data_IF_238239103741
#
_entry.id   IF_238239103741
#
_cell.length_a   1.000
_cell.length_b   1.000
_cell.length_c   1.000
_cell.angle_alpha   90.00
_cell.angle_beta   90.00
_cell.angle_gamma   90.00
#
_symmetry.space_group_name_H-M   'P 1'
#
loop_
_entity.id
_entity.type
_entity.pdbx_description
1 polymer ?
#
# COMPACT_ATOMS: atom_id res chain seq x y z
N UNK A 1 5.37 -0.98 -1.02
CA UNK A 1 5.18 -0.93 -2.53
C UNK A 1 5.63 -2.16 -2.74
N UNK A 2 4.61 -2.37 -3.49
CA UNK A 2 5.41 -2.88 -4.89
C UNK A 2 4.78 -2.60 -6.25
N UNK A 3 5.30 -2.79 -7.13
CA UNK A 3 5.59 -2.44 -8.72
C UNK A 3 4.47 -4.26 -9.22
N UNK A 4 3.55 -4.34 -9.74
CA UNK A 4 2.49 -5.59 -10.39
C UNK A 4 2.64 -5.36 -11.84
N UNK A 5 2.99 -6.42 -12.61
CA UNK A 5 2.79 -5.91 -14.62
C UNK A 5 1.47 -6.12 -14.78
N UNK A 6 0.59 -6.77 -13.97
CA UNK A 6 -1.09 -6.76 -14.25
C UNK A 6 -1.70 -6.75 -13.46
N UNK A 7 -2.99 -6.34 -13.75
CA UNK A 7 -4.25 -6.34 -12.47
C UNK A 7 -4.89 -7.57 -12.63
N UNK A 8 -4.46 -8.85 -12.77
CA UNK A 8 -5.25 -9.82 -12.09
C UNK A 8 -5.15 -10.09 -11.06
N UNK A 9 -6.24 -10.99 -10.76
CA UNK A 9 -6.49 -11.86 -9.17
C UNK A 9 -5.80 -12.22 -8.91
N UNK A 10 -4.63 -12.95 -9.75
CA UNK A 10 -3.24 -13.63 -8.76
C UNK A 10 -2.33 -12.40 -8.24
N UNK A 11 -2.33 -11.68 -8.96
CA UNK A 11 -1.28 -10.72 -8.58
C UNK A 11 -1.92 -9.85 -7.51
N UNK A 12 -3.34 -9.26 -7.63
CA UNK A 12 -3.89 -8.95 -6.26
C UNK A 12 -3.91 -9.53 -5.03
N UNK A 13 -3.89 -11.40 -4.98
CA UNK A 13 -3.79 -12.15 -4.21
C UNK A 13 -2.64 -11.82 -3.63
N UNK A 14 -1.36 -11.87 -4.47
CA UNK A 14 0.11 -12.31 -3.98
C UNK A 14 0.28 -10.74 -3.24
N UNK A 15 -0.05 -10.05 -3.77
CA UNK A 15 0.19 -8.12 -3.09
C UNK A 15 -0.52 -8.31 -2.04
N UNK A 16 -1.88 -8.91 -1.35
CA UNK A 16 -2.36 -8.84 -0.52
C UNK A 16 -1.62 -9.75 0.55
N UNK A 17 -1.17 -11.31 0.60
CA UNK A 17 0.26 -11.53 1.38
C UNK A 17 1.68 -10.82 1.58
N UNK A 18 1.79 -10.29 0.58
CA UNK A 18 2.87 -9.57 0.90
C UNK A 18 2.67 -8.01 1.56
N UNK A 19 1.53 -7.37 1.35
CA UNK A 19 1.14 -6.54 2.01
C UNK A 19 1.07 -6.69 3.84
N UNK A 20 0.23 -7.91 3.82
CA UNK A 20 -0.15 -8.13 5.19
C UNK A 20 1.18 -9.11 6.18
N UNK A 21 1.72 -9.49 5.89
CA UNK A 21 3.39 -9.51 6.11
C UNK A 21 4.18 -8.76 6.83
N UNK A 22 4.07 -7.25 5.30
CA UNK A 22 5.11 -6.23 5.68
C UNK A 22 4.55 -5.44 6.46
N UNK A 23 3.93 -5.60 7.30
CA UNK A 23 2.84 -4.21 8.10
C UNK A 23 3.50 -4.98 9.95
N UNK A 24 4.23 -3.82 10.32
CA UNK A 24 4.37 -4.55 12.24
C UNK A 24 3.22 -4.46 13.02
N UNK A 25 1.86 -4.44 12.43
CA UNK A 25 0.56 -4.35 13.20
C UNK A 25 -0.22 -5.21 12.12
N UNK A 26 -1.08 -5.87 13.14
CA UNK A 26 -2.32 -6.80 12.94
C UNK A 26 -3.09 -6.25 11.84
N UNK A 27 -3.61 -6.21 10.68
CA UNK A 27 -4.54 -5.85 9.75
C UNK A 27 -5.88 -6.46 9.42
N UNK A 28 -6.96 -6.04 10.34
CA UNK A 28 -7.67 -6.88 10.27
C UNK A 28 -9.05 -6.73 9.07
N UNK A 29 -8.98 -5.55 8.34
CA UNK A 29 -9.75 -5.20 7.33
C UNK A 29 -8.80 -4.62 5.93
N UNK A 30 -9.72 -4.63 4.81
CA UNK A 30 -8.56 -4.40 3.83
C UNK A 30 -9.84 -3.56 3.36
N UNK A 31 -10.06 -2.22 2.25
CA UNK A 31 -10.98 -1.44 1.83
C UNK A 31 -10.30 -1.51 0.41
N UNK A 32 -10.91 -1.98 -0.65
CA UNK A 32 -10.63 -1.86 -2.18
C UNK A 32 -12.22 -1.14 -2.76
N UNK A 33 -11.42 -0.35 -4.43
CA UNK A 33 -11.97 -0.50 -4.94
C UNK A 33 -13.38 -1.54 -5.85
N UNK A 34 -13.71 -1.52 -6.63
CA UNK A 34 -14.73 -2.41 -7.73
C UNK A 34 -13.75 -3.02 -8.28
N UNK A 35 -12.74 -2.95 -8.65
CA UNK A 35 -11.86 -3.11 -9.90
C UNK A 35 -12.06 -5.07 -9.91
N UNK A 36 -12.20 -5.60 -11.30
CA UNK A 36 -12.10 -6.59 -11.58
C UNK A 36 -11.87 -7.84 -11.13
N UNK A 37 -9.99 -7.21 -10.11
CA UNK A 37 -9.11 -8.08 -9.52
C UNK A 37 -9.65 -8.16 -8.21
N UNK A 38 -10.29 -7.61 -7.38
CA UNK A 38 -11.17 -7.31 -6.53
C UNK A 38 -12.52 -7.86 -5.80
N UNK A 39 -13.21 -7.79 -7.07
CA UNK A 39 -14.43 -8.59 -6.94
C UNK A 39 -14.51 -9.69 -7.69
N UNK A 40 -13.33 -10.93 -8.02
CA UNK A 40 -13.19 -11.80 -8.77
C UNK A 40 -13.58 -12.19 -7.05
N UNK A 41 -14.16 -13.79 -6.73
CA UNK A 41 -14.23 -15.22 -6.03
C UNK A 41 -12.95 -15.42 -4.91
N UNK A 42 -11.86 -15.64 -6.16
CA UNK A 42 -10.70 -16.34 -5.66
C UNK A 42 -10.04 -15.05 -4.69
N UNK A 43 -10.31 -13.81 -5.08
CA UNK A 43 -9.72 -12.43 -4.02
C UNK A 43 -10.33 -12.64 -2.81
N UNK A 44 -11.46 -13.03 -2.41
CA UNK A 44 -12.60 -13.03 -1.33
C UNK A 44 -12.61 -14.21 -0.52
N UNK A 45 -12.13 -14.98 -1.46
CA UNK A 45 -11.60 -16.11 -0.69
C UNK A 45 -9.74 -16.29 0.35
N UNK A 46 -9.14 -15.60 -0.48
CA UNK A 46 -8.28 -15.34 -0.15
C UNK A 46 -8.02 -14.03 1.52
N UNK A 47 -8.88 -13.29 1.09
CA UNK A 47 -9.09 -12.78 2.46
C UNK A 47 -9.67 -13.04 3.55
N UNK A 48 -10.56 -13.73 3.45
CA UNK A 48 -11.30 -15.24 4.44
C UNK A 48 -9.92 -15.98 4.68
N UNK A 49 -9.33 -16.55 4.31
CA UNK A 49 -7.95 -17.79 4.46
C UNK A 49 -7.14 -16.58 5.32
N UNK A 50 -6.86 -15.69 4.77
CA UNK A 50 -6.04 -14.82 5.76
C UNK A 50 -6.94 -14.03 7.02
N UNK A 51 -7.61 -14.56 7.42
CA UNK A 51 -8.54 -13.59 8.44
C UNK A 51 -8.59 -12.09 8.24
N UNK A 52 -8.94 -11.87 6.78
CA UNK A 52 -8.86 -9.92 6.82
C UNK A 52 -10.68 -9.99 5.98
N UNK A 53 -10.98 -8.95 7.00
CA UNK A 53 -12.53 -8.44 6.84
C UNK A 53 -12.12 -7.74 5.28
N UNK A 54 -12.80 -7.75 3.96
CA UNK A 54 -13.06 -7.53 2.39
C UNK A 54 -13.69 -6.57 2.55
N UNK A 55 -13.89 -5.21 2.35
CA UNK A 55 -15.24 -4.24 2.27
C UNK A 55 -14.62 -3.41 0.71
N UNK A 56 -15.52 -3.35 0.13
CA UNK A 56 -15.61 -2.67 -1.09
C UNK A 56 -16.04 -1.12 -1.19
N UNK A 57 -15.40 0.12 -1.34
CA UNK A 57 -16.08 1.40 -1.90
C UNK A 57 -17.63 1.32 -2.68
N UNK A 58 -17.59 2.26 -1.68
CA UNK A 58 -19.19 2.62 -2.08
C UNK A 58 -19.73 3.39 -3.48
N UNK A 59 -20.21 3.27 -4.66
CA UNK A 59 -20.37 3.96 -5.57
C UNK A 59 -20.47 5.46 -5.25
N UNK A 60 -20.23 6.52 -5.79
CA UNK A 60 -20.35 8.15 -5.69
C UNK A 60 -20.36 8.71 -3.90
N UNK A 61 -19.60 7.26 -3.18
CA UNK A 61 -18.60 8.03 -1.84
C UNK A 61 -17.33 8.35 -1.37
N UNK A 62 -17.28 9.91 -2.13
CA UNK A 62 -15.86 10.57 -1.80
C UNK A 62 -15.13 10.17 -0.51
N UNK A 63 -15.81 10.39 0.59
CA UNK A 63 -15.58 10.35 1.54
C UNK A 63 -14.42 8.79 2.11
N UNK A 64 -14.77 8.03 1.35
CA UNK A 64 -14.05 6.61 2.02
C UNK A 64 -12.74 6.09 0.62
N UNK A 65 -12.49 6.89 0.12
CA UNK A 65 -11.25 6.54 -0.69
C UNK A 65 -10.22 8.35 -0.51
N UNK A 66 -10.53 9.32 0.13
CA UNK A 66 -10.20 10.31 0.16
C UNK A 66 -8.36 10.45 0.86
N UNK A 67 -8.54 9.17 1.66
CA UNK A 67 -6.92 9.18 2.24
C UNK A 67 -6.29 8.60 0.50
N UNK A 68 -6.56 8.02 0.34
CA UNK A 68 -5.82 6.80 -0.76
C UNK A 68 -5.55 7.55 -1.65
N UNK A 69 -7.07 8.33 -2.25
CA UNK A 69 -6.95 9.61 -3.22
C UNK A 69 -5.51 10.58 -3.08
N UNK A 70 -5.60 10.87 -2.09
CA UNK A 70 -4.37 11.82 -1.45
C UNK A 70 -2.78 11.32 -1.75
N UNK A 71 -3.03 10.44 -1.26
CA UNK A 71 -2.04 9.65 -1.00
C UNK A 71 -1.16 9.14 -2.04
N UNK A 72 -2.24 8.54 -3.11
CA UNK A 72 -1.76 8.32 -4.65
C UNK A 72 -1.74 10.14 -5.70
N UNK A 73 -2.44 10.76 -5.51
CA UNK A 73 -2.05 11.92 -5.49
C UNK A 73 -0.80 12.65 -5.36
N UNK A 74 -0.31 12.59 -4.18
CA UNK A 74 1.55 12.82 -3.65
C UNK A 74 2.64 11.74 -4.48
N UNK A 75 2.00 10.60 -4.97
CA UNK A 75 2.70 9.45 -5.66
C UNK A 75 2.58 9.58 -7.34
N UNK A 76 2.14 10.24 -7.42
CA UNK A 76 1.90 10.90 -9.11
C UNK A 76 2.34 11.92 -9.30
N UNK A 77 2.43 12.96 -8.40
CA UNK A 77 3.75 14.44 -8.56
C UNK A 77 5.03 14.07 -7.99
N UNK A 78 5.57 13.39 -7.02
CA UNK A 78 6.49 13.33 -6.44
C UNK A 78 7.22 11.89 -6.92
N UNK A 79 6.74 11.11 -7.22
CA UNK A 79 7.07 9.72 -7.79
C UNK A 79 7.10 9.46 -9.62
N UNK A 80 6.17 9.62 -9.62
CA UNK A 80 5.82 9.13 -10.99
C UNK A 80 6.12 10.68 -12.53
N UNK A 81 6.57 11.81 -11.64
CA UNK A 81 6.97 12.79 -12.44
C UNK A 81 8.53 12.71 -12.98
N UNK A 82 8.98 11.32 -12.50
CA UNK A 82 10.49 10.99 -12.55
C UNK A 82 10.28 9.84 -13.86
N UNK A 83 11.41 10.51 -14.78
CA UNK A 83 11.49 9.54 -15.93
C UNK A 83 12.24 8.14 -14.95
N UNK A 84 11.91 6.64 -15.26
CA UNK A 84 12.35 6.16 -14.57
C UNK A 84 12.63 5.10 -15.75
N UNK A 85 14.08 4.23 -15.39
CA UNK A 85 14.59 3.58 -16.67
C UNK A 85 14.19 2.04 -16.37
N UNK A 86 13.86 1.47 -15.56
CA UNK A 86 13.12 0.16 -14.97
C UNK A 86 12.24 0.16 -14.36
N UNK A 87 11.51 -1.27 -13.83
CA UNK A 87 10.64 -1.25 -12.87
C UNK A 87 11.14 -1.39 -11.67
N UNK A 88 12.39 -1.54 -11.59
CA UNK A 88 13.25 -1.76 -10.47
C UNK A 88 13.63 -0.28 -9.79
N UNK A 89 13.97 0.57 -10.79
CA UNK A 89 14.08 1.64 -10.43
C UNK A 89 12.71 2.52 -9.67
N UNK A 90 11.68 2.33 -10.65
CA UNK A 90 10.17 2.39 -10.09
C UNK A 90 9.93 2.43 -8.43
N UNK A 91 10.72 0.57 -8.22
CA UNK A 91 10.40 0.25 -6.75
C UNK A 91 11.13 0.98 -6.03
N UNK A 92 12.44 1.00 -6.16
CA UNK A 92 13.37 1.83 -5.29
C UNK A 92 12.77 3.27 -4.75
N UNK A 93 12.17 4.02 -6.17
CA UNK A 93 11.76 5.32 -5.68
C UNK A 93 10.51 5.60 -5.06
N UNK A 94 9.73 4.09 -5.01
CA UNK A 94 8.26 4.40 -3.98
C UNK A 94 8.99 3.86 -2.98
N UNK A 95 9.70 2.85 -2.99
CA UNK A 95 10.35 2.80 -1.49
C UNK A 95 10.90 3.62 -0.60
N UNK A 96 11.78 4.36 -0.94
CA UNK A 96 12.31 5.67 -0.64
C UNK A 96 10.76 6.73 -0.51
N UNK A 97 10.38 7.11 -1.05
CA UNK A 97 9.35 8.05 -0.73
C UNK A 97 8.26 7.05 0.09
N UNK A 98 7.81 6.15 0.37
CA UNK A 98 6.99 5.26 1.17
C UNK A 98 7.94 5.62 2.76
N UNK A 99 9.25 5.44 2.67
CA UNK A 99 10.04 5.73 4.15
C UNK A 99 10.16 7.07 4.30
N UNK A 100 10.52 8.04 3.91
CA UNK A 100 10.33 9.68 3.76
C UNK A 100 8.76 9.89 4.20
N UNK A 101 7.72 9.69 3.65
CA UNK A 101 6.04 9.83 4.02
C UNK A 101 6.42 9.49 5.71
N UNK A 102 6.49 8.10 5.73
CA UNK A 102 6.17 7.75 7.09
C UNK A 102 7.26 8.13 8.43
N UNK A 103 8.19 8.71 7.79
CA UNK A 103 9.22 9.28 8.85
C UNK A 103 8.47 10.76 9.07
N UNK A 104 7.72 11.22 7.80
CA UNK A 104 7.53 13.01 7.81
C UNK A 104 6.65 13.30 8.83
N UNK A 105 6.59 14.05 9.33
CA UNK A 105 5.45 14.57 11.09
C UNK A 105 3.94 15.12 10.07
N UNK A 106 3.07 14.43 10.16
CA UNK A 106 1.60 15.21 9.48
C UNK A 106 0.71 15.51 10.63
N UNK A 107 0.67 17.24 10.05
CA UNK A 107 -0.64 18.01 10.90
C UNK A 107 -1.62 17.06 11.17
N UNK A 108 -2.11 16.20 10.27
CA UNK A 108 -3.80 15.12 11.28
C UNK A 108 -3.13 14.32 11.94
N UNK A 109 -1.37 14.12 12.43
CA UNK A 109 -2.01 13.03 12.94
C UNK A 109 -0.76 13.94 14.43
N UNK A 110 -1.49 15.77 14.51
CA UNK A 110 -1.08 16.23 15.47
C UNK A 110 0.76 16.37 15.70
N UNK A 111 1.28 16.28 14.70
CA UNK A 111 2.66 16.74 14.36
C UNK A 111 3.66 15.34 14.52
N UNK A 112 2.93 14.55 14.43
CA UNK A 112 3.86 13.12 14.79
C UNK A 112 3.36 12.23 13.36
N UNK A 113 5.01 11.97 12.92
CA UNK A 113 5.03 10.91 12.01
C UNK A 113 3.77 9.29 11.99
N UNK A 114 3.65 8.95 10.88
CA UNK A 114 3.13 7.90 10.93
C UNK A 114 3.70 6.61 11.46
N UNK A 115 5.19 6.61 11.02
CA UNK A 115 5.61 5.83 12.81
C UNK A 115 5.45 5.89 13.61
N UNK A 116 6.34 7.28 14.25
CA UNK A 116 5.35 7.27 15.75
C UNK A 116 4.04 6.60 16.16
N UNK A 117 3.26 7.08 15.66
CA UNK A 117 2.10 6.99 16.06
C UNK A 117 1.78 5.30 16.09
N UNK A 118 2.41 4.68 14.98
CA UNK A 118 1.75 3.29 14.55
C UNK A 118 2.84 2.56 16.15
N UNK A 119 3.99 2.94 15.82
CA UNK A 119 5.04 2.43 17.71
C UNK A 119 4.33 2.84 19.14
N UNK A 120 4.38 3.93 19.14
CA UNK A 120 3.27 4.29 20.73
C UNK A 120 2.23 3.18 20.72
N UNK A 121 1.19 3.06 19.57
CA UNK A 121 0.23 1.89 19.44
C UNK A 121 0.49 0.58 20.05
N UNK A 122 1.90 0.17 19.30
CA UNK A 122 1.98 -1.26 19.46
C UNK A 122 3.05 -1.23 20.85
N UNK A 123 3.79 -0.29 21.38
CA UNK A 123 4.25 -0.02 22.54
C UNK A 123 3.07 -0.01 24.04
N UNK A 124 1.70 0.21 23.40
CA UNK A 124 0.67 0.49 24.81
C UNK A 124 -0.04 -0.64 24.50
N UNK A 125 -0.44 -1.03 23.21
CA UNK A 125 -1.25 -2.26 23.52
C UNK A 125 -0.23 -3.58 22.24
N UNK A 126 0.17 -4.14 23.21
CA UNK A 126 1.17 -4.99 22.18
C UNK A 126 0.28 -6.65 21.29
N UNK A 127 -1.42 -6.50 22.00
CA UNK A 127 -1.86 -7.35 21.25
C UNK A 127 -2.08 -6.89 19.65
N UNK A 128 -2.15 -5.82 19.33
CA UNK A 128 -2.03 -5.16 18.05
C UNK A 128 -0.87 -5.14 16.95
N UNK A 129 0.57 -6.34 17.36
CA UNK A 129 1.15 -6.50 17.02
C UNK A 129 0.99 -7.67 15.70
N UNK A 130 1.45 -7.84 14.61
CA UNK A 130 1.62 -8.74 13.97
C UNK A 130 2.64 -10.14 14.03
N UNK A 131 2.38 -10.95 14.36
CA UNK A 131 3.35 -12.24 14.63
C UNK A 131 3.78 -12.56 13.60
N UNK A 132 3.71 -12.29 12.78
CA UNK A 132 4.63 -13.05 11.12
C UNK A 132 5.26 -11.85 10.78
N UNK A 133 5.30 -10.62 11.35
CA UNK A 133 6.28 -9.59 10.62
C UNK A 133 7.42 -9.89 10.97
N UNK A 134 8.09 -9.43 9.77
CA UNK A 134 9.84 -9.58 9.70
C UNK A 134 10.55 -8.27 9.55
N UNK A 135 10.75 -7.57 10.40
CA UNK A 135 11.55 -6.20 10.16
C UNK A 135 12.71 -6.32 8.88
N UNK A 136 12.61 -5.20 7.68
CA UNK A 136 13.79 -5.70 6.85
C UNK A 136 14.61 -5.58 7.13
N UNK A 137 15.40 -6.15 6.34
CA UNK A 137 17.20 -5.96 7.15
C UNK A 137 18.10 -4.95 7.00
N UNK A 138 17.68 -3.83 6.46
CA UNK A 138 17.66 -2.60 6.14
C UNK A 138 17.13 -1.68 6.72
N UNK A 139 17.50 -0.93 8.17
CA UNK A 139 16.35 -0.06 8.55
C UNK A 139 15.87 1.21 7.27
N UNK A 140 16.33 1.22 6.90
CA UNK A 140 16.12 2.57 5.43
C UNK A 140 15.00 1.85 4.59
N UNK A 141 14.35 0.51 4.95
CA UNK A 141 13.28 -0.01 4.26
C UNK A 141 12.33 -0.35 4.97
N UNK A 142 11.40 0.55 5.12
CA UNK A 142 10.04 0.71 5.77
C UNK A 142 9.48 -0.78 5.07
N UNK A 143 8.18 -0.92 5.64
CA UNK A 143 7.21 -2.00 5.39
C UNK A 143 6.58 -1.21 3.92
N UNK A 144 6.58 -1.71 2.73
CA UNK A 144 5.72 -1.25 1.74
C UNK A 144 4.18 -1.30 2.14
N UNK A 145 4.09 -0.04 2.37
CA UNK A 145 2.77 0.62 2.04
C UNK A 145 1.98 0.07 1.08
N UNK A 146 0.38 -0.06 1.42
CA UNK A 146 -0.05 -0.66 -0.10
C UNK A 146 -0.94 0.23 -0.81
N UNK A 147 -0.45 0.02 -2.07
CA UNK A 147 -0.88 1.07 -3.15
C UNK A 147 -0.43 0.07 -4.22
N UNK A 148 -1.76 0.08 -4.99
CA UNK A 148 -2.05 -0.13 -6.23
C UNK A 148 -2.14 0.69 -7.30
N UNK A 149 -1.19 1.08 -7.79
CA UNK A 149 -1.16 2.48 -8.87
C UNK A 149 -1.78 1.92 -9.73
N UNK A 150 -2.90 1.95 -10.59
CA UNK A 150 -3.47 1.92 -11.42
C UNK A 150 -2.85 2.94 -12.52
N UNK A 151 -2.79 2.18 -13.47
CA UNK A 151 -1.81 2.86 -14.68
C UNK A 151 -0.56 3.18 -14.91
N UNK A 152 0.21 2.06 -14.72
CA UNK A 152 1.15 1.69 -15.91
C UNK A 152 1.18 1.78 -16.88
N UNK A 153 -0.15 1.86 -17.35
CA UNK A 153 -0.05 1.74 -19.10
C UNK A 153 0.40 2.97 -19.87
N UNK A 154 0.94 4.11 -20.02
CA UNK A 154 1.25 5.52 -20.32
C UNK A 154 2.87 5.34 -20.54
N UNK A 155 3.84 4.64 -19.83
CA UNK A 155 5.34 4.79 -20.02
C UNK A 155 5.56 3.70 -21.32
N UNK A 156 5.38 3.40 -22.55
CA UNK A 156 5.39 2.85 -23.04
C UNK A 156 4.49 3.46 -24.58
N UNK A 157 5.03 4.60 -25.03
CA UNK A 157 4.91 4.59 -26.23
C UNK A 157 6.34 5.47 -26.43
N UNK A 158 7.11 5.12 -27.22
CA UNK A 158 8.24 6.38 -28.11
C UNK A 158 7.54 7.11 -28.84
N UNK A 159 7.20 7.84 -29.31
CA UNK A 159 6.84 8.52 -30.33
C UNK A 159 7.44 7.69 -31.94
N UNK A 160 7.13 7.58 -32.80
CA UNK A 160 7.81 7.23 -33.93
C UNK A 160 7.17 8.39 -34.70
#
# INVERSE_FOLDING_TARGET
MAVKDDETEASARAFLGEALAAFPFRVTRVLTDRGSCFTAEGFERACRELGVEHRKTRPYTPRTNGMAERFNGRIQREVLGITVASHGDLERLLVGFNSAYNARRQRVLDGRSPEEVVRERLERDTSLANPGYRPPPDPCVLPKAMLVVEHAKDISQPDS
#
